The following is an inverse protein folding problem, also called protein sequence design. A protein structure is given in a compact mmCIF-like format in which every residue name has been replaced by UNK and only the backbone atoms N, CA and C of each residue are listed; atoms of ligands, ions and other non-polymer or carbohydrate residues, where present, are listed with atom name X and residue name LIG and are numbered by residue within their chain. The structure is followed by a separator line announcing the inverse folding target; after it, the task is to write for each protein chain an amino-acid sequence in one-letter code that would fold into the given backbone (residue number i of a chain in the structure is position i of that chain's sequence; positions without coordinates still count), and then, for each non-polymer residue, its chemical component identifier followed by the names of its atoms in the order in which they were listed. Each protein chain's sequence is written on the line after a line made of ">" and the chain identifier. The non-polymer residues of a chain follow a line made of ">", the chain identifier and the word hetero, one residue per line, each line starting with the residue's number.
data_IF_554747635371
#
_entry.id   IF_554747635371
#
_cell.length_a   1.000
_cell.length_b   1.000
_cell.length_c   1.000
_cell.angle_alpha   90.00
_cell.angle_beta   90.00
_cell.angle_gamma   90.00
#
_symmetry.space_group_name_H-M   'P 1'
#
loop_
_entity.id
_entity.type
_entity.pdbx_description
1 polymer ?
#
# COMPACT_ATOMS: atom_id res chain seq x y z
N UNK A 1 16.22 5.86 3.19
CA UNK A 1 17.06 6.52 2.28
C UNK A 1 16.25 5.78 0.75
N UNK A 2 15.69 6.41 -0.69
CA UNK A 2 15.60 5.87 -1.92
C UNK A 2 17.07 6.15 -2.70
N UNK A 3 17.62 4.96 -2.88
CA UNK A 3 18.74 5.25 -3.43
C UNK A 3 18.46 5.20 -4.78
N UNK A 4 18.96 6.56 -5.60
CA UNK A 4 18.22 6.14 -7.33
C UNK A 4 19.11 5.46 -7.73
N UNK A 5 19.91 4.77 -7.73
CA UNK A 5 20.33 3.74 -8.17
C UNK A 5 19.51 2.17 -8.26
N UNK A 6 18.95 1.80 -7.51
CA UNK A 6 18.50 0.99 -6.85
C UNK A 6 17.11 1.32 -7.86
N UNK A 7 16.59 2.78 -7.33
CA UNK A 7 14.77 3.10 -8.71
C UNK A 7 15.46 2.95 -9.82
N UNK A 8 16.27 3.17 -10.43
CA UNK A 8 16.73 3.08 -11.93
C UNK A 8 16.78 1.34 -12.29
N UNK A 9 17.33 0.55 -11.66
CA UNK A 9 17.00 -0.54 -11.79
C UNK A 9 16.01 -1.58 -11.98
N UNK A 10 14.44 -1.14 -11.37
CA UNK A 10 13.21 -1.12 -11.73
C UNK A 10 12.69 -1.17 -13.21
N UNK A 11 13.56 -0.23 -14.17
CA UNK A 11 12.81 0.05 -15.37
C UNK A 11 11.67 0.38 -15.32
N UNK A 12 10.71 -0.29 -16.71
CA UNK A 12 9.13 -0.79 -16.81
C UNK A 12 8.06 -1.26 -15.80
N UNK A 13 8.73 -1.34 -14.37
CA UNK A 13 8.12 -1.98 -13.48
C UNK A 13 7.66 -0.58 -12.10
N UNK A 14 7.93 0.68 -12.94
CA UNK A 14 7.44 1.59 -11.54
C UNK A 14 6.04 1.34 -11.89
N UNK A 15 5.77 1.16 -12.96
CA UNK A 15 4.15 1.29 -13.55
C UNK A 15 3.13 0.78 -12.57
N UNK A 16 3.47 -0.19 -11.74
CA UNK A 16 3.05 -1.72 -10.95
C UNK A 16 2.78 -0.61 -9.55
N UNK A 17 4.34 -0.09 -9.45
CA UNK A 17 4.21 0.15 -8.20
C UNK A 17 3.37 1.09 -8.21
N UNK A 18 2.85 2.45 -9.04
CA UNK A 18 2.12 3.40 -9.53
C UNK A 18 0.23 2.63 -8.71
N UNK A 19 0.24 1.85 -9.61
CA UNK A 19 -0.80 1.01 -9.66
C UNK A 19 -1.49 0.24 -8.23
N UNK A 20 -0.19 -0.13 -7.64
CA UNK A 20 -0.34 -0.44 -6.31
C UNK A 20 -1.05 0.58 -5.29
N UNK A 21 0.07 1.48 -5.59
CA UNK A 21 -0.27 2.69 -4.73
C UNK A 21 -1.83 3.44 -4.61
N UNK A 22 -2.41 3.70 -6.21
CA UNK A 22 -3.31 3.89 -5.91
C UNK A 22 -4.66 3.01 -5.58
N UNK A 23 -4.65 1.69 -5.88
CA UNK A 23 -5.36 0.81 -5.54
C UNK A 23 -5.43 0.76 -4.17
N UNK A 24 -4.30 1.19 -3.45
CA UNK A 24 -4.13 1.29 -2.07
C UNK A 24 -4.84 2.40 -1.54
N UNK A 25 -4.79 3.49 -2.38
CA UNK A 25 -5.56 4.91 -1.61
C UNK A 25 -6.81 5.07 -1.92
N UNK A 26 -7.48 4.05 -3.47
CA UNK A 26 -8.97 3.73 -3.28
C UNK A 26 -9.43 3.03 -1.94
N UNK A 27 -8.89 1.67 -1.79
CA UNK A 27 -8.97 1.26 -0.50
C UNK A 27 -9.11 2.08 1.07
N UNK A 28 -8.28 2.81 1.10
CA UNK A 28 -7.95 3.85 2.23
C UNK A 28 -9.69 4.92 2.14
N UNK A 29 -10.13 5.33 1.14
CA UNK A 29 -11.20 6.09 0.63
C UNK A 29 -12.72 5.36 1.36
N UNK A 30 -12.72 3.82 1.17
CA UNK A 30 -13.64 3.24 0.70
C UNK A 30 -13.26 2.54 2.40
N UNK A 31 -12.54 2.62 3.51
CA UNK A 31 -12.60 2.31 4.54
C UNK A 31 -12.94 3.38 5.42
N UNK A 32 -12.93 4.65 4.57
CA UNK A 32 -13.50 5.83 5.39
C UNK A 32 -14.99 5.71 5.15
N UNK A 33 -15.50 5.65 4.10
CA UNK A 33 -16.85 5.82 3.70
C UNK A 33 -17.49 4.39 4.63
N UNK A 34 -17.03 3.24 5.10
CA UNK A 34 -17.17 2.46 5.83
C UNK A 34 -17.27 3.01 7.17
N UNK A 35 -16.22 3.72 7.57
CA UNK A 35 -16.30 4.57 9.12
C UNK A 35 -17.66 5.61 9.22
N UNK A 36 -17.73 6.21 7.90
CA UNK A 36 -18.62 7.08 8.40
C UNK A 36 -20.06 7.15 8.37
N UNK A 37 -20.58 5.76 6.94
CA UNK A 37 -21.50 5.31 7.45
C UNK A 37 -21.84 4.44 8.80
N UNK A 38 -21.10 3.69 9.54
CA UNK A 38 -21.18 3.22 10.59
C UNK A 38 -21.42 4.42 11.75
N UNK A 39 -20.77 5.97 11.61
CA UNK A 39 -20.75 6.91 12.40
C UNK A 39 -22.40 7.11 12.55
N UNK A 40 -22.87 7.50 11.21
CA UNK A 40 -23.98 7.69 10.39
C UNK A 40 -25.41 7.18 11.08
N UNK A 41 -24.86 5.83 10.77
CA UNK A 41 -25.88 4.90 11.52
C UNK A 41 -26.45 4.74 13.32
N UNK A 42 -25.39 4.84 13.55
CA UNK A 42 -24.97 5.46 14.86
C UNK A 42 -25.68 6.10 15.61
N UNK A 43 -25.73 7.32 14.64
CA UNK A 43 -26.53 8.89 15.28
C UNK A 43 -28.06 8.76 14.92
N UNK A 44 -27.97 8.13 13.62
CA UNK A 44 -29.74 7.82 13.86
C UNK A 44 -30.33 6.92 14.69
N UNK A 45 -29.86 5.75 15.18
CA UNK A 45 -30.04 5.59 16.33
C UNK A 45 -30.17 5.72 17.65
N UNK A 46 -29.45 7.03 17.70
CA UNK A 46 -29.67 7.79 19.02
C UNK A 46 -30.86 8.63 18.78
N UNK A 47 -31.03 9.34 17.38
CA UNK A 47 -32.33 9.55 17.25
C UNK A 47 -33.41 8.77 17.31
N UNK A 48 -33.89 7.60 17.04
CA UNK A 48 -34.63 7.13 17.26
C UNK A 48 -34.72 6.69 18.71
N UNK A 49 -34.04 6.66 19.48
CA UNK A 49 -34.00 6.89 21.24
C UNK A 49 -34.48 7.48 21.32
N UNK A 50 -34.26 9.13 20.93
CA UNK A 50 -35.04 10.64 21.94
C UNK A 50 -36.20 10.41 21.22
N UNK A 51 -36.92 9.29 20.06
CA UNK A 51 -38.02 9.33 19.11
C UNK A 51 -38.30 10.42 18.44
N UNK A 52 -37.13 11.19 17.70
CA UNK A 52 -37.22 11.96 17.12
C UNK A 52 -36.60 11.74 15.73
N UNK A 53 -37.19 10.32 15.41
CA UNK A 53 -37.34 9.68 13.46
C UNK A 53 -38.28 9.57 13.27
N UNK A 54 -38.13 9.76 11.89
CA UNK A 54 -39.54 10.13 11.35
C UNK A 54 -39.80 9.40 10.83
N UNK A 55 -38.11 7.98 9.98
CA UNK A 55 -38.90 7.03 9.68
C UNK A 55 -37.64 5.98 9.66
N UNK A 56 -37.76 4.59 10.16
CA UNK A 56 -37.04 3.65 9.73
C UNK A 56 -36.16 3.55 8.48
N UNK A 57 -36.98 3.77 7.26
CA UNK A 57 -36.54 3.77 6.18
C UNK A 57 -35.23 4.25 5.78
N UNK A 58 -34.56 5.16 6.83
CA UNK A 58 -33.69 5.98 6.80
C UNK A 58 -32.22 5.36 7.43
N UNK A 59 -32.65 4.14 7.75
CA UNK A 59 -30.86 3.08 8.03
C UNK A 59 -30.56 2.51 6.98
N UNK A 60 -31.99 2.29 5.78
CA UNK A 60 -31.16 1.88 4.58
C UNK A 60 -30.03 2.61 3.99
N UNK A 61 -30.19 3.72 3.90
CA UNK A 61 -29.17 4.58 3.21
C UNK A 61 -27.65 4.24 3.60
N UNK A 62 -27.26 4.70 4.89
CA UNK A 62 -26.14 4.02 5.56
C UNK A 62 -26.01 2.34 5.50
N UNK A 63 -26.40 1.72 4.96
CA UNK A 63 -26.40 0.01 5.04
C UNK A 63 -25.79 -0.13 3.59
N UNK A 64 -26.60 0.29 3.07
CA UNK A 64 -26.31 0.03 1.60
C UNK A 64 -25.31 1.09 1.14
N UNK A 65 -24.70 2.09 1.85
CA UNK A 65 -23.16 2.84 1.58
C UNK A 65 -22.67 1.94 2.36
N UNK A 66 -22.92 0.85 3.34
CA UNK A 66 -21.65 0.05 3.95
C UNK A 66 -21.89 -1.21 3.55
N UNK A 67 -22.64 -1.48 2.83
CA UNK A 67 -22.20 -2.79 1.60
C UNK A 67 -21.39 -2.16 0.70
N UNK A 68 -21.94 -1.37 -0.48
CA UNK A 68 -21.25 -0.64 -1.31
C UNK A 68 -19.85 -0.32 -1.14
N UNK A 69 -19.52 0.07 -0.04
CA UNK A 69 -17.62 0.14 0.56
C UNK A 69 -17.33 -1.50 1.19
N UNK A 70 -17.62 -1.92 1.48
CA UNK A 70 -16.85 -3.42 1.69
C UNK A 70 -16.84 -4.27 0.33
N UNK A 71 -17.44 -4.10 -0.75
CA UNK A 71 -17.48 -4.88 -1.99
C UNK A 71 -16.36 -3.99 -2.38
N UNK A 72 -16.38 -3.10 -2.70
CA UNK A 72 -15.11 -2.07 -3.38
C UNK A 72 -14.06 -2.41 -2.56
N UNK A 73 -13.94 -2.09 -1.29
CA UNK A 73 -12.59 -2.37 -0.34
C UNK A 73 -11.87 -3.72 -0.75
N UNK A 74 -12.84 -4.93 -0.43
CA UNK A 74 -12.65 -6.11 -0.74
C UNK A 74 -12.04 -6.52 -2.57
N UNK A 75 -12.83 -6.02 -3.76
CA UNK A 75 -11.87 -5.76 -4.64
C UNK A 75 -10.75 -5.16 -4.78
N UNK A 76 -10.85 -3.94 -4.14
CA UNK A 76 -9.44 -3.41 -4.27
C UNK A 76 -8.17 -4.19 -3.25
N UNK A 77 -8.56 -4.87 -2.20
CA UNK A 77 -7.29 -5.20 -1.49
C UNK A 77 -6.91 -6.37 -2.47
N UNK A 78 -8.21 -7.48 -2.81
CA UNK A 78 -7.78 -8.56 -3.99
C UNK A 78 -6.89 -7.80 -5.05
N UNK A 79 -7.60 -7.04 -5.79
CA UNK A 79 -6.28 -6.41 -6.81
C UNK A 79 -5.06 -5.93 -6.57
N UNK A 80 -4.74 -5.33 -5.26
CA UNK A 80 -3.67 -4.97 -4.71
C UNK A 80 -2.94 -5.90 -4.27
N UNK A 81 -3.34 -7.47 -3.69
CA UNK A 81 -2.71 -8.89 -3.57
C UNK A 81 -2.13 -9.11 -5.13
N UNK A 82 -2.84 -9.28 -5.83
CA UNK A 82 -2.29 -9.86 -7.09
C UNK A 82 -1.58 -9.16 -8.09
N UNK A 83 -1.49 -7.56 -7.74
CA UNK A 83 -0.54 -6.67 -8.58
C UNK A 83 0.91 -7.08 -7.94
N UNK A 84 1.06 -7.20 -6.40
CA UNK A 84 2.52 -7.47 -5.43
C UNK A 84 2.75 -8.27 -6.29
N UNK A 85 1.85 -9.73 -5.73
CA UNK A 85 2.46 -10.47 -6.43
C UNK A 85 2.92 -10.69 -7.64
N UNK A 86 2.45 -9.86 -8.89
CA UNK A 86 3.02 -9.59 -10.31
C UNK A 86 3.80 -8.77 -9.87
N UNK A 87 4.35 -7.91 -9.69
CA UNK A 87 5.39 -6.89 -9.06
C UNK A 87 7.00 -7.65 -8.42
N UNK A 88 6.66 -8.39 -7.83
CA UNK A 88 7.32 -9.35 -7.16
C UNK A 88 8.05 -10.34 -8.27
N UNK A 89 6.89 -11.22 -8.75
CA UNK A 89 7.45 -12.06 -10.22
C UNK A 89 8.49 -12.09 -10.83
N UNK A 90 7.78 -9.97 -11.16
CA UNK A 90 8.93 -9.79 -12.14
C UNK A 90 10.22 -9.36 -11.95
N UNK A 91 10.06 -8.58 -10.85
CA UNK A 91 11.36 -7.78 -10.08
C UNK A 91 12.49 -9.24 -9.96
N UNK A 92 11.38 -10.28 -9.55
CA UNK A 92 13.18 -11.57 -8.89
C UNK A 92 12.95 -12.30 -10.25
N UNK A 93 12.26 -12.48 -11.38
CA UNK A 93 12.79 -12.74 -12.72
C UNK A 93 14.10 -11.48 -13.24
N UNK A 94 13.81 -10.50 -13.60
CA UNK A 94 14.59 -9.18 -13.86
C UNK A 94 16.34 -9.35 -12.96
N UNK A 95 16.05 -9.72 -11.77
CA UNK A 95 17.28 -9.56 -11.21
C UNK A 95 18.20 -10.61 -11.12
N UNK A 96 17.07 -11.81 -11.13
CA UNK A 96 17.76 -13.34 -11.42
C UNK A 96 18.57 -13.36 -12.69
N UNK A 97 17.89 -12.66 -13.87
CA UNK A 97 18.76 -12.21 -15.48
C UNK A 97 19.82 -11.65 -14.98
N UNK A 98 20.01 -10.23 -14.72
CA UNK A 98 21.02 -9.25 -14.45
C UNK A 98 22.08 -9.97 -13.46
N UNK A 99 21.88 -10.58 -12.16
CA UNK A 99 23.00 -11.45 -11.93
C UNK A 99 23.63 -12.63 -12.08
N UNK A 100 22.65 -13.66 -13.25
CA UNK A 100 23.49 -14.05 -13.45
C UNK A 100 24.44 -14.01 -14.79
N UNK A 101 23.59 -13.32 -15.74
CA UNK A 101 24.60 -12.37 -16.26
C UNK A 101 26.05 -11.82 -16.20
N UNK A 102 25.48 -11.22 -15.33
CA UNK A 102 26.80 -10.42 -14.49
C UNK A 102 28.06 -11.83 -13.99
N UNK A 103 27.34 -13.00 -13.14
CA UNK A 103 28.25 -13.73 -12.78
C UNK A 103 29.15 -14.33 -13.79
N UNK A 104 28.26 -14.91 -15.06
CA UNK A 104 29.26 -14.86 -16.01
C UNK A 104 30.13 -14.16 -16.84
N UNK A 105 29.82 -12.56 -16.83
CA UNK A 105 30.73 -11.56 -17.16
C UNK A 105 32.01 -11.46 -16.12
N UNK A 106 32.01 -12.21 -15.10
CA UNK A 106 33.27 -12.14 -14.58
C UNK A 106 34.02 -13.63 -14.86
N UNK A 107 33.39 -14.20 -15.59
CA UNK A 107 34.17 -15.20 -16.15
C UNK A 107 34.84 -16.29 -15.25
N UNK A 108 34.94 -17.80 -15.20
CA UNK A 108 35.61 -18.64 -14.27
C UNK A 108 37.40 -18.10 -13.78
N UNK A 109 37.81 -16.97 -14.31
CA UNK A 109 38.99 -16.92 -14.01
C UNK A 109 39.22 -16.22 -12.59
N UNK A 110 38.17 -14.93 -12.69
CA UNK A 110 38.24 -14.56 -11.28
C UNK A 110 37.84 -15.36 -10.10
N UNK A 111 37.10 -16.10 -10.19
CA UNK A 111 36.36 -17.06 -9.39
C UNK A 111 37.76 -18.05 -8.49
N UNK A 112 39.24 -18.15 -8.77
CA UNK A 112 40.17 -18.80 -8.41
C UNK A 112 40.51 -18.14 -6.70
N UNK A 113 39.74 -18.39 -5.74
CA UNK A 113 39.52 -17.41 -4.56
C UNK A 113 38.23 -17.32 -3.78
N UNK A 114 37.31 -17.26 -4.49
CA UNK A 114 36.00 -16.98 -4.14
C UNK A 114 34.96 -18.75 -3.83
N UNK A 115 34.45 -18.98 -3.05
CA UNK A 115 33.98 -20.32 -3.15
C UNK A 115 32.30 -19.67 -4.03
N UNK A 116 32.45 -20.57 -5.11
CA UNK A 116 31.47 -20.32 -5.61
C UNK A 116 30.06 -20.51 -4.80
N UNK A 117 30.04 -21.25 -4.49
CA UNK A 117 28.55 -21.89 -3.38
C UNK A 117 27.99 -20.83 -2.58
N UNK A 118 29.58 -20.22 -1.54
CA UNK A 118 28.52 -18.66 -0.86
C UNK A 118 28.41 -17.63 -1.79
N UNK A 119 29.11 -17.56 -2.89
CA UNK A 119 28.69 -16.23 -4.03
C UNK A 119 27.24 -16.66 -4.53
N UNK A 120 26.67 -17.84 -4.80
CA UNK A 120 25.67 -18.11 -5.19
C UNK A 120 24.31 -17.74 -4.09
N UNK A 121 24.70 -18.52 -3.01
CA UNK A 121 24.21 -18.20 -1.65
C UNK A 121 23.72 -16.36 -1.27
N UNK A 122 24.83 -15.39 -1.25
CA UNK A 122 24.76 -14.41 -1.06
C UNK A 122 23.69 -13.45 -2.21
N UNK A 123 24.07 -13.93 -3.57
CA UNK A 123 23.27 -14.08 -4.82
C UNK A 123 21.84 -13.76 -4.82
N UNK A 124 21.17 -15.30 -4.48
CA UNK A 124 20.07 -15.67 -4.21
C UNK A 124 19.41 -15.28 -3.07
N UNK A 125 19.98 -14.68 -2.14
CA UNK A 125 19.80 -13.81 -0.27
C UNK A 125 19.31 -12.55 -1.08
N UNK A 126 19.84 -11.87 -1.92
CA UNK A 126 20.22 -10.81 -1.90
C UNK A 126 18.65 -9.97 -3.42
N UNK A 127 18.64 -11.32 -4.00
CA UNK A 127 17.65 -10.93 -4.77
C UNK A 127 15.93 -11.58 -3.78
N UNK A 128 15.90 -11.76 -2.92
CA UNK A 128 14.92 -11.94 -2.42
C UNK A 128 14.77 -10.58 -1.71
N UNK A 129 15.95 -10.37 -0.90
CA UNK A 129 15.72 -8.67 0.28
C UNK A 129 15.45 -7.91 -1.17
N UNK A 130 15.79 -8.28 -2.24
CA UNK A 130 15.67 -6.38 -3.60
C UNK A 130 14.16 -6.90 -3.53
N UNK A 131 13.64 -8.46 -3.86
CA UNK A 131 12.17 -8.38 -3.82
C UNK A 131 11.20 -7.70 -3.00
N UNK A 132 11.45 -8.08 -1.47
CA UNK A 132 10.63 -7.49 -0.95
C UNK A 132 10.71 -5.88 -0.49
N UNK A 133 12.05 -5.38 -0.92
CA UNK A 133 12.10 -3.70 -0.72
C UNK A 133 11.28 -3.50 -1.94
N UNK A 134 10.92 -3.95 -3.38
CA UNK A 134 10.10 -3.55 -4.11
C UNK A 134 8.93 -3.98 -4.13
N UNK A 135 8.52 -4.98 -3.68
CA UNK A 135 6.93 -5.56 -3.87
C UNK A 135 6.19 -5.06 -3.06
N UNK A 136 7.12 -4.88 -1.60
CA UNK A 136 6.01 -4.56 -0.06
C UNK A 136 6.44 -3.39 0.17
N UNK A 137 7.74 -2.92 0.51
CA UNK A 137 8.27 -1.79 0.83
C UNK A 137 8.32 -0.39 0.48
N UNK A 138 8.40 -0.05 -0.93
CA UNK A 138 8.33 0.40 -1.74
C UNK A 138 6.49 1.03 -1.67
N UNK A 139 5.98 0.14 -2.38
CA UNK A 139 4.65 0.61 -2.52
C UNK A 139 4.07 0.73 -1.23
N UNK A 140 3.93 0.69 -0.06
CA UNK A 140 4.03 1.04 1.37
C UNK A 140 4.30 1.97 1.88
N UNK A 141 5.82 2.20 1.59
CA UNK A 141 6.22 3.85 1.44
C UNK A 141 5.70 5.03 1.02
N UNK A 142 5.28 4.70 -0.01
CA UNK A 142 4.55 6.25 -1.29
C UNK A 142 3.06 5.96 -0.80
N UNK A 143 2.55 5.26 -0.45
CA UNK A 143 1.01 5.08 0.47
C UNK A 143 1.05 5.44 1.83
N UNK A 144 2.20 5.52 2.87
CA UNK A 144 2.13 5.98 4.02
C UNK A 144 2.72 7.86 3.56
N UNK A 145 3.43 8.19 2.77
CA UNK A 145 3.24 9.60 2.45
C UNK A 145 1.61 10.49 2.00
N UNK A 146 1.05 9.08 1.11
CA UNK A 146 0.06 10.27 0.59
C UNK A 146 -1.26 9.97 1.47
N UNK A 147 -1.03 9.08 2.32
CA UNK A 147 -2.43 8.56 3.27
C UNK A 147 -2.85 9.57 3.79
N UNK A 148 -1.87 10.34 5.10
CA UNK A 148 -2.04 11.73 5.75
C UNK A 148 -2.78 12.61 5.65
N UNK A 149 -1.92 13.03 4.32
CA UNK A 149 -2.86 14.01 3.56
C UNK A 149 -3.98 13.24 3.13
N UNK A 150 -4.32 12.64 2.44
CA UNK A 150 -5.79 12.38 2.31
C UNK A 150 -6.59 12.79 3.80
N UNK A 151 -6.29 12.05 4.62
CA UNK A 151 -7.07 12.00 6.07
C UNK A 151 -6.70 13.55 6.43
N UNK A 152 -5.81 14.50 6.10
CA UNK A 152 -6.31 15.63 6.38
C UNK A 152 -7.44 16.19 5.85
N UNK A 153 -7.31 16.57 4.56
CA UNK A 153 -8.32 16.84 3.55
C UNK A 153 -9.72 16.36 4.11
N UNK A 154 -9.61 14.89 4.09
CA UNK A 154 -11.13 15.05 4.62
C UNK A 154 -11.38 15.06 6.14
N UNK A 155 -10.38 15.17 7.03
CA UNK A 155 -10.54 15.75 8.14
C UNK A 155 -11.47 17.43 8.65
N UNK A 156 -10.47 18.25 7.79
CA UNK A 156 -10.95 19.85 7.24
C UNK A 156 -11.94 20.17 7.15
N UNK A 157 -13.08 18.95 6.21
CA UNK A 157 -14.21 19.20 5.84
C UNK A 157 -14.90 18.42 7.00
N UNK A 158 -14.32 18.39 8.06
CA UNK A 158 -15.57 17.79 9.58
C UNK A 158 -14.72 18.44 10.40
N UNK A 159 -13.86 18.98 11.24
CA UNK A 159 -13.52 19.64 11.51
C UNK A 159 -11.81 20.11 11.98
N UNK A 160 -11.56 21.55 11.55
CA UNK A 160 -10.33 21.58 11.35
C UNK A 160 -9.46 21.67 12.27
N UNK A 161 -10.29 21.46 13.76
CA UNK A 161 -8.99 20.95 14.81
C UNK A 161 -8.42 19.87 14.77
N UNK A 162 -8.94 18.80 14.83
CA UNK A 162 -9.00 17.33 14.51
C UNK A 162 -7.82 16.96 13.11
N UNK A 163 -8.10 17.77 12.44
CA UNK A 163 -7.40 18.16 11.10
C UNK A 163 -5.85 18.10 11.43
N UNK A 164 -5.97 19.05 12.20
CA UNK A 164 -4.25 20.22 12.95
C UNK A 164 -3.72 19.12 13.85
N UNK A 165 -4.60 18.39 14.77
CA UNK A 165 -4.23 17.66 15.81
C UNK A 165 -3.38 16.20 14.66
N UNK A 166 -4.21 15.94 14.30
CA UNK A 166 -3.63 14.92 13.11
C UNK A 166 -2.50 14.88 12.15
N UNK A 167 -2.20 15.94 11.57
CA UNK A 167 -0.97 16.38 10.94
C UNK A 167 0.09 16.58 12.10
N UNK A 168 -0.09 16.76 13.00
CA UNK A 168 0.87 17.24 14.28
C UNK A 168 1.34 15.83 15.04
N UNK A 169 0.72 14.93 14.62
CA UNK A 169 0.61 13.41 14.95
C UNK A 169 1.86 12.51 14.08
N UNK A 170 1.73 13.18 12.70
CA UNK A 170 2.55 12.36 12.11
C UNK A 170 4.26 12.08 11.64
N UNK A 171 5.17 13.05 12.83
CA UNK A 171 5.96 13.83 12.83
C UNK A 171 6.79 12.76 14.23
N UNK A 172 5.67 12.34 14.78
CA UNK A 172 5.89 11.77 16.23
C UNK A 172 5.88 10.26 15.95
N UNK A 173 5.44 9.90 14.28
CA UNK A 173 5.54 7.75 14.44
C UNK A 173 6.72 8.12 13.52
N UNK A 174 7.78 6.94 14.62
CA UNK A 174 8.96 6.68 14.36
C UNK A 174 9.23 5.90 13.07
N UNK A 175 9.86 6.52 12.01
CA UNK A 175 10.20 5.77 10.84
C UNK A 175 11.08 4.53 11.76
#
# INVERSE_FOLDING_TARGET
>A
MLDKELLKLIGENKKYIAYVVVLSVVGLLANLAITASIFYAVSLAMQAADGTLESYVSFAYPAIIAVVAIVVRYVMTRLTGSLREKLSREVKKDLREKTYNKILSLGVKSTDGMNMAGLTQVAMEGVEQLDLYYSAYLPQFFYSMIAPFILFFVCVGIDWKVAVVLIACVPVIPV
#
